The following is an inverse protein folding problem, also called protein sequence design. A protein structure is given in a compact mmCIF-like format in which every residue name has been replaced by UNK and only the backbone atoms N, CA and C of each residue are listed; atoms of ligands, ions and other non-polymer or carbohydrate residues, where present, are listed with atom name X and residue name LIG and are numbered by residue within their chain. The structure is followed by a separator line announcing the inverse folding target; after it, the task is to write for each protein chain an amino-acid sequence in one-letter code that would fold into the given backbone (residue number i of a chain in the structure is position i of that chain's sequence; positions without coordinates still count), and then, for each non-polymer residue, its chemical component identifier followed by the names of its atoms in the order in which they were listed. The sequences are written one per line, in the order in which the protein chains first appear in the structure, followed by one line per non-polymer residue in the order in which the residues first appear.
data_IF_301712640882
#
_entry.id   IF_301712640882
#
_cell.length_a   1.000
_cell.length_b   1.000
_cell.length_c   1.000
_cell.angle_alpha   90.00
_cell.angle_beta   90.00
_cell.angle_gamma   90.00
#
_symmetry.space_group_name_H-M   'P 1'
#
loop_
_entity.id
_entity.type
_entity.pdbx_description
1 polymer ?
#
# COMPACT_ATOMS: atom_id res chain seq x y z
N UNK A 1 47.58 -25.86 -0.18
CA UNK A 1 48.17 -24.03 -0.02
C UNK A 1 47.70 -23.50 -1.59
N UNK A 2 46.20 -22.90 -1.35
CA UNK A 2 46.02 -21.77 -2.47
C UNK A 2 47.00 -20.75 -2.85
N UNK A 3 47.36 -20.60 -4.12
CA UNK A 3 47.92 -19.63 -4.86
C UNK A 3 47.47 -19.25 -6.04
N UNK A 4 47.44 -17.65 -6.37
CA UNK A 4 46.82 -16.87 -7.22
C UNK A 4 47.74 -17.24 -8.79
N UNK A 5 47.56 -16.98 -9.72
CA UNK A 5 48.67 -16.61 -10.86
C UNK A 5 49.01 -15.51 -10.60
N UNK A 6 50.16 -15.30 -11.32
CA UNK A 6 51.14 -14.16 -10.83
C UNK A 6 51.15 -12.74 -11.42
N UNK A 7 50.31 -12.72 -12.46
CA UNK A 7 49.91 -12.32 -12.90
C UNK A 7 48.37 -12.02 -12.24
N UNK A 8 47.99 -12.47 -11.54
CA UNK A 8 46.23 -12.34 -11.05
C UNK A 8 46.39 -10.62 -10.47
N UNK A 9 45.40 -9.84 -10.86
CA UNK A 9 45.58 -8.56 -9.95
C UNK A 9 44.74 -8.64 -8.29
N UNK A 10 45.71 -7.87 -8.12
CA UNK A 10 45.00 -8.00 -6.67
C UNK A 10 43.63 -7.32 -6.57
N UNK A 11 43.04 -8.38 -5.71
CA UNK A 11 41.04 -7.67 -5.84
C UNK A 11 40.59 -8.52 -4.51
N UNK A 12 39.39 -8.13 -4.68
CA UNK A 12 38.06 -9.51 -4.01
C UNK A 12 37.48 -9.75 -5.34
N UNK A 13 37.37 -11.13 -5.12
CA UNK A 13 36.51 -11.81 -5.97
C UNK A 13 35.39 -12.91 -5.58
N UNK A 14 34.17 -12.48 -5.14
CA UNK A 14 33.14 -13.22 -4.38
C UNK A 14 32.58 -13.78 -5.71
N UNK A 15 32.57 -15.47 -5.29
CA UNK A 15 32.45 -16.51 -6.05
C UNK A 15 31.20 -17.28 -5.45
N UNK A 16 30.55 -18.12 -6.26
CA UNK A 16 29.91 -19.68 -5.75
C UNK A 16 30.42 -20.58 -6.75
N UNK A 17 30.34 -21.16 -5.35
CA UNK A 17 31.00 -22.72 -5.52
C UNK A 17 29.75 -23.87 -5.83
N UNK A 18 29.36 -24.38 -6.91
CA UNK A 18 28.35 -25.13 -7.52
C UNK A 18 29.09 -26.60 -6.76
N UNK A 19 28.47 -27.20 -6.01
CA UNK A 19 28.44 -28.42 -5.67
C UNK A 19 27.25 -29.56 -6.14
N UNK A 20 27.49 -30.33 -6.51
CA UNK A 20 26.67 -31.50 -7.51
C UNK A 20 26.47 -33.03 -6.56
N UNK A 21 25.72 -33.70 -6.29
CA UNK A 21 25.92 -34.64 -5.80
C UNK A 21 23.99 -35.94 -5.78
N UNK A 22 24.50 -37.34 -5.39
CA UNK A 22 23.15 -37.77 -5.35
C UNK A 22 22.38 -37.13 -4.68
N UNK A 23 22.27 -36.57 -3.34
CA UNK A 23 21.32 -35.95 -2.90
C UNK A 23 21.26 -34.42 -3.26
N UNK A 24 21.17 -33.99 -4.44
CA UNK A 24 21.42 -32.34 -4.59
C UNK A 24 22.37 -31.61 -5.36
N UNK A 25 21.75 -30.71 -5.50
CA UNK A 25 22.89 -29.64 -5.70
C UNK A 25 22.95 -28.45 -4.74
N UNK A 26 23.97 -28.57 -4.45
CA UNK A 26 24.55 -27.39 -3.04
C UNK A 26 24.92 -25.91 -3.79
N UNK A 27 24.80 -24.79 -3.49
CA UNK A 27 25.83 -23.76 -3.68
C UNK A 27 26.29 -22.90 -2.42
N UNK A 28 27.75 -22.69 -2.68
CA UNK A 28 28.56 -22.22 -1.52
C UNK A 28 29.16 -20.86 -1.98
N UNK A 29 28.70 -19.76 -1.09
CA UNK A 29 29.21 -18.90 -1.37
C UNK A 29 30.66 -18.58 -0.87
N UNK A 30 31.39 -18.38 -1.34
CA UNK A 30 33.13 -17.95 -1.22
C UNK A 30 33.28 -16.90 -1.79
N UNK A 31 34.23 -16.10 -1.02
CA UNK A 31 35.17 -14.63 -1.24
C UNK A 31 36.54 -15.23 -1.77
N UNK A 32 37.11 -14.80 -2.74
CA UNK A 32 38.64 -14.41 -2.88
C UNK A 32 39.12 -13.96 -2.54
N UNK A 33 40.22 -13.41 -1.93
CA UNK A 33 40.97 -12.87 -1.14
C UNK A 33 42.19 -12.53 -2.20
N UNK A 34 42.64 -11.74 -3.46
CA UNK A 34 44.38 -11.51 -3.95
C UNK A 34 45.08 -10.58 -3.25
N UNK A 35 45.70 -10.84 -2.31
CA UNK A 35 46.46 -9.91 -2.32
C UNK A 35 47.87 -9.70 -3.37
N UNK A 36 49.03 -8.68 -2.85
CA UNK A 36 50.38 -8.30 -3.24
C UNK A 36 51.50 -9.53 -2.69
N UNK A 37 52.32 -10.11 -3.83
CA UNK A 37 52.58 -11.48 -3.38
C UNK A 37 53.57 -10.90 -2.47
N UNK A 38 53.77 -9.87 -1.27
CA UNK A 38 54.76 -9.20 -0.16
C UNK A 38 53.91 -8.00 0.05
N UNK A 39 52.91 -8.13 0.59
CA UNK A 39 51.66 -7.00 1.36
C UNK A 39 52.79 -6.70 2.36
N UNK A 40 52.50 -5.27 2.30
CA UNK A 40 53.40 -4.52 3.29
C UNK A 40 52.75 -4.20 4.90
N UNK A 41 51.29 -4.19 4.28
CA UNK A 41 50.03 -3.48 5.31
C UNK A 41 49.12 -5.19 5.28
N UNK A 42 48.42 -5.11 6.69
CA UNK A 42 47.92 -6.40 6.73
C UNK A 42 46.36 -5.80 7.19
N UNK A 43 45.14 -6.09 6.74
CA UNK A 43 44.21 -5.28 7.05
C UNK A 43 42.94 -6.61 7.30
N UNK A 44 42.02 -6.35 8.41
CA UNK A 44 41.39 -7.51 8.99
C UNK A 44 39.83 -6.09 8.86
N UNK A 45 38.95 -6.96 8.37
CA UNK A 45 37.55 -6.41 8.05
C UNK A 45 36.38 -7.09 9.02
N UNK A 46 35.85 -6.49 10.07
CA UNK A 46 34.76 -7.47 10.54
C UNK A 46 33.57 -6.58 9.89
N UNK A 47 32.60 -6.83 9.69
CA UNK A 47 31.23 -6.69 10.28
C UNK A 47 30.46 -6.58 11.15
N UNK A 48 29.79 -5.27 11.75
CA UNK A 48 29.52 -6.29 13.11
C UNK A 48 28.25 -6.46 13.21
N UNK A 49 28.19 -7.30 14.57
CA UNK A 49 27.53 -8.25 14.91
C UNK A 49 25.54 -7.74 14.11
N UNK A 50 25.32 -6.47 15.31
CA UNK A 50 24.08 -6.27 14.45
C UNK A 50 23.63 -5.60 13.00
N UNK A 51 24.74 -5.50 12.35
CA UNK A 51 24.80 -4.99 10.68
C UNK A 51 24.74 -6.23 10.19
N UNK A 52 25.02 -7.76 10.61
CA UNK A 52 25.39 -9.04 9.77
C UNK A 52 23.81 -9.34 9.19
N UNK A 53 23.31 -8.36 9.26
CA UNK A 53 21.70 -8.45 8.87
C UNK A 53 20.70 -7.08 8.73
N UNK A 54 20.88 -6.63 7.66
CA UNK A 54 20.25 -5.00 7.74
C UNK A 54 19.38 -5.46 6.26
N UNK A 55 18.01 -3.77 5.99
CA UNK A 55 17.06 -4.12 5.27
C UNK A 55 17.95 -3.03 4.52
N UNK A 56 17.16 -2.75 3.21
CA UNK A 56 17.31 -2.14 2.01
C UNK A 56 17.09 -0.45 2.41
N UNK A 57 18.25 0.44 2.20
CA UNK A 57 18.32 1.78 2.68
C UNK A 57 18.72 1.87 3.74
N UNK A 58 19.17 0.85 4.52
CA UNK A 58 20.39 0.88 6.02
C UNK A 58 21.61 1.49 5.61
N UNK A 59 22.57 1.36 6.76
CA UNK A 59 24.19 1.51 6.65
C UNK A 59 24.49 0.59 7.12
N UNK A 60 25.62 -0.07 7.16
CA UNK A 60 26.54 -1.11 7.51
C UNK A 60 27.96 -0.81 8.07
N UNK A 61 27.83 -0.78 9.28
CA UNK A 61 28.73 -0.34 10.19
C UNK A 61 30.24 -1.88 10.03
N UNK A 62 31.38 -1.60 9.75
CA UNK A 62 32.32 -2.64 9.67
C UNK A 62 33.57 -1.82 10.56
N UNK A 63 33.83 -2.93 11.14
CA UNK A 63 35.01 -2.47 11.92
C UNK A 63 36.79 -2.64 11.18
N UNK A 64 37.61 -2.00 11.14
CA UNK A 64 38.55 -2.05 9.84
C UNK A 64 39.79 -2.14 11.44
N UNK A 65 40.86 -2.87 10.85
CA UNK A 65 42.11 -3.10 11.60
C UNK A 65 42.89 -3.33 10.90
N UNK A 66 43.99 -2.33 10.97
CA UNK A 66 44.55 -2.17 9.89
C UNK A 66 46.38 -2.27 10.37
N UNK A 67 47.54 -2.94 10.23
CA UNK A 67 48.48 -2.97 10.56
C UNK A 67 49.72 -2.69 9.92
N UNK A 68 50.71 -2.03 10.28
CA UNK A 68 51.75 -2.03 9.39
C UNK A 68 53.12 -2.82 9.86
N UNK A 69 52.81 -4.23 8.49
CA UNK A 69 53.49 -5.63 8.75
C UNK A 69 55.12 -5.18 8.61
N UNK A 70 55.61 -4.25 7.98
CA UNK A 70 56.79 -3.85 7.96
C UNK A 70 57.57 -2.99 8.55
N UNK A 71 56.87 -2.28 9.70
CA UNK A 71 57.41 -1.28 10.39
C UNK A 71 58.42 -0.30 10.17
N UNK A 72 57.90 0.81 8.58
CA UNK A 72 57.88 2.23 7.81
C UNK A 72 58.15 3.09 8.61
N UNK A 73 57.68 2.90 10.20
CA UNK A 73 57.24 4.35 11.18
C UNK A 73 56.22 4.64 10.39
N UNK A 74 55.68 5.96 10.30
CA UNK A 74 54.39 6.80 10.42
C UNK A 74 54.81 6.67 8.79
N UNK A 75 53.22 6.24 8.33
CA UNK A 75 52.94 6.75 6.89
C UNK A 75 51.91 7.02 6.51
N UNK A 76 51.20 7.51 5.55
CA UNK A 76 50.31 7.75 4.78
C UNK A 76 49.75 6.38 3.87
N UNK A 77 48.47 5.97 4.03
CA UNK A 77 48.01 4.63 3.18
C UNK A 77 46.50 5.13 3.03
N UNK A 78 46.24 5.00 1.66
CA UNK A 78 44.97 4.88 1.26
C UNK A 78 43.89 3.72 1.68
N UNK A 79 42.95 4.13 2.09
CA UNK A 79 42.00 2.72 2.16
C UNK A 79 40.80 3.10 1.71
N UNK A 80 40.27 1.73 0.77
CA UNK A 80 39.51 2.01 0.23
C UNK A 80 38.15 1.20 0.74
N UNK A 81 36.96 1.50 0.95
CA UNK A 81 35.92 0.40 1.82
C UNK A 81 35.25 0.46 0.40
N UNK A 82 34.67 -0.92 0.08
CA UNK A 82 33.45 -1.33 -0.47
C UNK A 82 32.60 -2.36 -0.71
N UNK A 83 31.17 -1.89 -0.83
CA UNK A 83 30.47 -3.18 -0.78
C UNK A 83 30.15 -3.73 -2.20
N UNK A 84 30.62 -5.19 -2.50
CA UNK A 84 30.37 -5.76 -4.13
C UNK A 84 29.20 -6.86 -3.55
N UNK A 85 28.44 -7.42 -4.65
CA UNK A 85 27.51 -7.89 -4.46
C UNK A 85 28.31 -9.61 -5.00
N UNK A 86 27.61 -10.82 -5.62
CA UNK A 86 28.37 -11.65 -5.48
C UNK A 86 28.64 -12.05 -7.07
N UNK A 87 28.25 -11.13 -7.72
CA UNK A 87 28.74 -10.61 -9.35
C UNK A 87 29.69 -9.87 -9.81
N UNK A 88 29.91 -9.41 -8.59
CA UNK A 88 30.99 -8.25 -8.79
C UNK A 88 31.08 -6.85 -9.28
N UNK A 89 28.97 -6.64 -8.58
CA UNK A 89 28.59 -5.44 -8.90
C UNK A 89 29.19 -4.32 -7.57
N UNK A 90 29.58 -3.57 -8.31
CA UNK A 90 29.73 -2.06 -6.34
C UNK A 90 28.26 -1.37 -6.56
N UNK A 91 27.93 -1.65 -5.05
CA UNK A 91 26.98 -1.13 -4.71
C UNK A 91 27.31 0.55 -3.84
N UNK A 92 28.20 0.28 -3.24
CA UNK A 92 28.98 1.55 -2.44
C UNK A 92 30.45 1.30 -2.56
N UNK A 93 30.87 2.29 -2.24
CA UNK A 93 32.64 3.18 -1.97
C UNK A 93 32.46 4.05 -1.61
N UNK A 94 33.76 4.22 -0.64
CA UNK A 94 34.07 5.10 -0.26
C UNK A 94 35.93 5.02 0.06
N UNK A 95 36.52 6.28 0.15
CA UNK A 95 38.02 6.23 0.34
C UNK A 95 38.51 7.38 1.02
N UNK A 96 39.63 7.14 2.07
CA UNK A 96 40.33 7.55 2.80
C UNK A 96 42.29 7.80 3.23
N UNK A 97 42.62 8.44 3.40
CA UNK A 97 43.95 8.35 3.53
C UNK A 97 43.82 8.15 5.00
N UNK A 98 44.97 7.43 5.51
CA UNK A 98 45.08 7.07 7.12
C UNK A 98 46.55 7.04 7.59
N UNK A 99 46.92 7.90 8.05
CA UNK A 99 48.16 7.87 8.96
C UNK A 99 48.10 6.74 9.67
N UNK A 100 49.31 5.87 9.53
CA UNK A 100 49.49 4.60 10.55
C UNK A 100 51.18 4.70 10.97
N UNK A 101 50.99 4.43 11.82
CA UNK A 101 52.74 4.36 12.43
C UNK A 101 53.08 2.39 12.61
N UNK A 102 51.79 2.10 13.62
CA UNK A 102 52.32 0.45 14.06
C UNK A 102 51.10 -0.52 13.75
N UNK A 103 49.29 0.46 14.29
CA UNK A 103 48.47 -0.16 14.05
C UNK A 103 47.70 1.05 14.18
N UNK A 104 46.06 0.48 13.37
CA UNK A 104 44.66 1.85 13.54
C UNK A 104 43.54 1.05 13.48
N UNK A 105 42.70 1.25 14.66
CA UNK A 105 41.12 0.52 14.40
C UNK A 105 40.55 1.42 14.51
N UNK A 106 39.32 1.59 13.76
CA UNK A 106 38.47 2.22 13.33
C UNK A 106 37.34 1.60 12.86
N UNK A 107 35.58 2.21 13.13
CA UNK A 107 34.72 1.76 12.81
C UNK A 107 34.19 2.60 11.27
N UNK A 108 34.25 1.97 10.43
CA UNK A 108 33.51 2.88 8.89
C UNK A 108 32.07 2.35 8.75
N UNK A 109 31.33 3.77 8.17
CA UNK A 109 29.78 3.29 7.72
C UNK A 109 29.82 3.77 6.38
N UNK A 110 28.95 3.05 5.55
CA UNK A 110 28.78 3.00 4.30
C UNK A 110 27.14 2.57 4.15
N UNK A 111 26.62 3.76 3.62
CA UNK A 111 25.27 3.74 3.10
C UNK A 111 24.53 2.67 2.15
N UNK A 112 23.79 2.16 2.36
CA UNK A 112 23.19 1.15 1.56
C UNK A 112 22.16 1.67 0.40
N UNK A 113 22.29 1.76 -0.79
CA UNK A 113 20.88 2.03 -1.69
C UNK A 113 19.56 1.87 -1.20
N UNK A 114 18.30 2.06 -1.25
CA UNK A 114 16.61 1.67 -0.87
C UNK A 114 16.67 0.63 -1.98
N UNK A 115 17.33 0.58 -3.04
CA UNK A 115 17.03 -0.19 -4.08
C UNK A 115 17.39 -1.32 -4.37
N UNK A 116 18.25 -1.88 -3.03
CA UNK A 116 18.95 -3.00 -3.62
C UNK A 116 18.46 -3.91 -2.89
N UNK A 117 18.75 -4.90 -3.59
CA UNK A 117 17.61 -6.61 -4.00
C UNK A 117 18.44 -7.33 -2.31
N UNK A 118 17.42 -7.88 -2.23
CA UNK A 118 17.69 -8.89 -0.97
C UNK A 118 18.73 -10.10 -1.45
N UNK A 119 19.78 -10.14 -0.74
CA UNK A 119 20.80 -11.59 -0.74
C UNK A 119 22.21 -11.17 0.06
N UNK A 120 23.23 -11.77 0.28
CA UNK A 120 24.61 -11.82 0.34
C UNK A 120 25.22 -10.73 -0.35
N UNK A 121 25.79 -9.67 0.44
CA UNK A 121 27.00 -9.07 0.25
C UNK A 121 28.58 -9.03 0.62
N UNK A 122 29.44 -8.14 0.48
CA UNK A 122 30.42 -8.61 0.61
C UNK A 122 31.05 -7.20 0.70
N UNK A 123 31.28 -7.04 2.08
CA UNK A 123 31.57 -5.45 2.71
C UNK A 123 33.25 -5.88 2.63
N UNK A 124 34.10 -4.96 2.52
CA UNK A 124 36.13 -5.27 2.21
C UNK A 124 36.37 -3.54 2.78
N UNK A 125 37.83 -3.50 3.01
CA UNK A 125 38.34 -2.87 2.94
C UNK A 125 39.88 -3.13 1.85
N UNK A 126 40.42 -2.29 1.53
CA UNK A 126 41.55 -2.75 0.62
C UNK A 126 42.57 -1.58 0.95
N UNK A 127 43.85 -1.54 1.77
CA UNK A 127 45.10 -0.62 1.46
C UNK A 127 45.97 -1.25 0.47
N UNK A 128 46.31 0.63 0.01
CA UNK A 128 47.40 0.61 -0.85
C UNK A 128 48.16 1.58 -0.19
N UNK A 129 49.34 1.20 -0.60
CA UNK A 129 50.45 1.72 -0.74
C UNK A 129 51.73 1.24 -1.54
N UNK A 130 52.23 2.45 -2.35
CA UNK A 130 52.95 1.68 -3.71
C UNK A 130 52.52 0.88 -4.43
N UNK A 131 53.51 0.11 -4.58
CA UNK A 131 52.71 -1.44 -5.35
C UNK A 131 52.73 -2.50 -3.99
N UNK A 132 52.14 -2.07 -3.10
CA UNK A 132 51.53 -3.70 -2.38
C UNK A 132 50.01 -2.55 -2.16
N UNK A 133 49.58 -4.13 -2.26
CA UNK A 133 47.52 -4.05 -1.67
C UNK A 133 47.59 -5.37 -0.85
N UNK A 134 46.79 -4.68 0.50
CA UNK A 134 46.16 -5.99 1.78
C UNK A 134 44.54 -5.44 1.18
N UNK A 135 44.31 -6.68 1.44
CA UNK A 135 42.77 -6.85 1.48
C UNK A 135 41.98 -7.62 2.52
N UNK A 136 40.82 -7.14 3.30
CA UNK A 136 40.52 -8.14 4.05
C UNK A 136 38.33 -8.07 3.81
N UNK A 137 37.94 -8.84 3.57
CA UNK A 137 36.35 -8.88 3.43
C UNK A 137 35.96 -9.64 4.52
N UNK A 138 34.38 -9.34 4.60
CA UNK A 138 33.10 -9.98 5.53
C UNK A 138 32.18 -9.93 5.00
N UNK A 139 31.27 -10.84 5.40
CA UNK A 139 29.78 -11.18 4.68
C UNK A 139 28.72 -10.07 5.47
N UNK A 140 27.81 -9.79 4.75
CA UNK A 140 25.94 -9.51 5.73
C UNK A 140 25.08 -10.05 4.55
N UNK A 141 24.16 -9.75 5.18
CA UNK A 141 22.57 -9.98 4.59
C UNK A 141 21.55 -9.02 4.86
N UNK A 142 21.12 -8.82 3.41
CA UNK A 142 20.23 -7.98 3.02
C UNK A 142 18.82 -8.46 3.00
N UNK A 143 18.26 -8.24 3.81
CA UNK A 143 16.87 -9.10 4.25
C UNK A 143 15.76 -8.29 3.23
N UNK A 144 14.95 -8.54 2.58
CA UNK A 144 13.51 -8.48 2.22
C UNK A 144 13.01 -7.54 3.12
N UNK A 145 12.82 -6.34 2.94
CA UNK A 145 11.59 -5.62 3.37
C UNK A 145 10.45 -6.15 3.09
N UNK A 146 9.86 -7.09 3.12
CA UNK A 146 8.70 -7.57 3.44
C UNK A 146 7.88 -6.57 4.03
N UNK A 147 7.39 -5.29 3.12
CA UNK A 147 6.60 -4.59 3.24
C UNK A 147 5.40 -5.78 4.20
N UNK A 148 5.39 -5.66 5.17
CA UNK A 148 3.96 -6.38 6.24
C UNK A 148 3.21 -5.63 5.71
N UNK A 149 2.54 -5.33 4.44
CA UNK A 149 0.94 -5.52 4.05
C UNK A 149 0.59 -6.01 5.33
N UNK A 150 0.37 -5.67 7.05
CA UNK A 150 -0.29 -6.52 7.62
C UNK A 150 -1.60 -6.51 6.87
N UNK A 151 -2.10 -8.07 6.39
CA UNK A 151 -3.41 -8.18 6.39
C UNK A 151 -4.02 -7.49 7.22
N UNK A 152 -4.78 -6.52 6.99
CA UNK A 152 -5.94 -6.24 7.99
C UNK A 152 -6.27 -7.31 8.81
N UNK A 153 -5.53 -8.07 9.70
CA UNK A 153 -5.88 -8.97 10.62
C UNK A 153 -7.17 -8.15 11.13
N UNK A 154 -7.80 -7.82 11.00
CA UNK A 154 -9.23 -7.11 11.73
C UNK A 154 -9.24 -7.73 13.05
N UNK A 155 -8.29 -7.07 13.71
CA UNK A 155 -8.62 -7.08 15.56
C UNK A 155 -10.18 -7.22 15.57
N UNK A 156 -10.94 -7.92 16.50
CA UNK A 156 -11.63 -8.38 16.49
C UNK A 156 -12.47 -6.99 16.82
N UNK A 157 -12.06 -5.72 17.67
CA UNK A 157 -12.49 -4.88 17.51
C UNK A 157 -13.33 -3.83 16.02
N UNK A 158 -12.41 -3.99 15.43
CA UNK A 158 -12.84 -3.22 13.74
C UNK A 158 -13.60 -4.04 13.29
N UNK A 159 -14.04 -5.04 13.34
CA UNK A 159 -15.39 -5.45 13.30
C UNK A 159 -16.57 -5.38 14.05
N UNK A 160 -16.44 -5.23 15.30
CA UNK A 160 -17.44 -4.49 16.46
C UNK A 160 -17.31 -2.74 16.08
N UNK A 161 -16.81 -2.26 15.75
CA UNK A 161 -16.22 -1.26 15.37
C UNK A 161 -17.56 -0.68 13.91
N UNK A 162 -17.30 -1.94 12.75
CA UNK A 162 -18.33 -1.38 11.25
C UNK A 162 -19.38 -1.72 11.97
N UNK A 163 -19.86 -2.97 13.02
CA UNK A 163 -21.06 -3.30 13.19
C UNK A 163 -22.03 -2.62 13.73
N UNK A 164 -20.95 -1.85 15.06
CA UNK A 164 -21.44 -0.39 15.82
C UNK A 164 -21.92 0.49 15.15
N UNK A 165 -21.32 1.03 13.49
CA UNK A 165 -21.28 1.93 13.13
C UNK A 165 -22.47 1.84 12.59
N UNK A 166 -22.75 0.48 11.78
CA UNK A 166 -24.19 -0.05 10.83
C UNK A 166 -25.49 -0.27 12.07
N UNK A 167 -25.01 -0.40 13.33
CA UNK A 167 -26.13 -0.37 14.21
C UNK A 167 -26.88 1.12 14.60
N UNK A 168 -25.54 2.41 14.69
CA UNK A 168 -25.94 3.58 14.97
C UNK A 168 -26.52 4.15 13.72
N UNK A 169 -26.60 3.83 12.95
CA UNK A 169 -27.19 3.90 11.24
C UNK A 169 -28.52 3.91 11.29
N UNK A 170 -28.44 2.54 11.75
CA UNK A 170 -29.45 1.78 11.70
C UNK A 170 -31.05 2.52 12.61
N UNK A 171 -30.34 2.37 14.26
CA UNK A 171 -30.93 3.32 14.95
C UNK A 171 -31.68 5.11 14.50
N UNK A 172 -30.26 5.05 14.06
CA UNK A 172 -30.97 7.04 13.32
C UNK A 172 -32.10 6.70 12.31
N UNK A 173 -31.87 6.27 11.59
CA UNK A 173 -32.88 6.15 10.66
C UNK A 173 -34.43 5.31 11.26
N UNK A 174 -34.03 4.87 12.17
CA UNK A 174 -35.53 4.05 12.49
C UNK A 174 -36.17 4.98 13.55
N UNK A 175 -35.05 6.26 14.47
CA UNK A 175 -35.64 7.02 14.94
C UNK A 175 -36.13 8.16 14.22
N UNK A 176 -35.63 8.93 13.21
CA UNK A 176 -35.66 9.31 12.23
C UNK A 176 -37.15 9.11 11.51
N UNK A 177 -37.28 7.80 11.42
CA UNK A 177 -38.67 7.37 10.96
C UNK A 177 -40.15 7.33 11.44
N UNK A 178 -39.00 7.50 13.45
CA UNK A 178 -40.96 7.51 14.36
C UNK A 178 -40.83 9.28 14.54
N UNK A 179 -39.54 9.85 14.54
CA UNK A 179 -39.72 11.30 15.16
C UNK A 179 -39.52 11.88 14.10
N UNK A 180 -39.62 11.86 12.91
CA UNK A 180 -39.78 12.65 11.83
C UNK A 180 -41.13 13.00 11.88
N UNK A 181 -41.87 14.01 12.57
CA UNK A 181 -43.31 14.56 12.16
C UNK A 181 -43.96 14.11 10.70
N UNK A 182 -44.43 13.22 10.10
CA UNK A 182 -45.21 12.95 8.93
C UNK A 182 -45.49 14.82 8.35
N UNK A 183 -45.03 15.38 7.76
CA UNK A 183 -45.41 16.44 6.89
C UNK A 183 -46.99 16.32 7.30
N UNK A 184 -47.64 17.20 8.26
CA UNK A 184 -48.86 16.91 7.55
C UNK A 184 -49.23 17.49 6.39
N UNK A 185 -49.85 17.30 5.93
CA UNK A 185 -49.94 17.73 4.04
C UNK A 185 -50.67 19.40 4.79
N UNK A 186 -50.46 20.15 3.85
CA UNK A 186 -50.82 21.17 4.43
C UNK A 186 -52.41 21.75 4.61
N UNK A 187 -52.86 21.98 5.09
CA UNK A 187 -54.16 21.70 5.77
C UNK A 187 -54.82 22.68 4.79
N UNK A 188 -55.71 21.95 3.85
CA UNK A 188 -56.34 22.96 2.94
C UNK A 188 -57.11 23.77 3.27
N UNK A 189 -57.13 24.95 2.64
CA UNK A 189 -57.37 26.26 3.23
C UNK A 189 -58.72 26.53 3.23
N UNK A 190 -59.41 26.88 4.25
CA UNK A 190 -61.27 26.95 4.02
C UNK A 190 -61.49 27.42 2.95
N UNK A 191 -60.96 27.80 1.70
CA UNK A 191 -62.08 28.11 0.52
C UNK A 191 -61.89 26.88 -0.19
N UNK A 192 -60.54 26.22 0.07
CA UNK A 192 -60.73 24.64 -0.76
C UNK A 192 -61.77 23.76 -0.12
N UNK A 193 -61.45 23.30 0.91
CA UNK A 193 -62.93 22.73 1.53
C UNK A 193 -64.18 23.31 1.46
N UNK A 194 -64.46 24.62 1.42
CA UNK A 194 -65.96 24.98 0.83
C UNK A 194 -65.84 25.02 -0.42
N UNK A 195 -64.80 24.64 -1.70
CA UNK A 195 -64.95 24.59 -2.87
C UNK A 195 -65.31 22.66 -3.10
N UNK A 196 -64.38 22.05 -2.25
CA UNK A 196 -64.97 20.73 -2.61
C UNK A 196 -65.69 20.08 -2.23
N UNK A 197 -66.62 20.98 -1.00
CA UNK A 197 -68.17 20.51 -0.25
C UNK A 197 -69.23 21.28 -1.68
N UNK A 198 -68.97 22.40 -2.53
CA UNK A 198 -69.74 22.86 -3.41
C UNK A 198 -69.89 21.72 -4.64
N UNK A 199 -68.08 21.11 -4.99
CA UNK A 199 -68.81 20.32 -6.05
C UNK A 199 -69.42 19.32 -5.74
N UNK A 200 -68.95 18.62 -4.52
CA UNK A 200 -69.37 17.18 -3.94
C UNK A 200 -71.03 17.30 -4.40
N UNK A 201 -71.83 18.19 -3.63
CA UNK A 201 -73.17 18.94 -3.27
C UNK A 201 -73.32 18.90 -5.28
N UNK A 202 -72.65 19.27 -6.06
CA UNK A 202 -73.34 19.53 -7.25
C UNK A 202 -73.11 18.13 -8.11
N UNK A 203 -72.47 17.21 -7.77
CA UNK A 203 -71.82 16.09 -8.36
C UNK A 203 -73.38 15.41 -7.81
N UNK A 204 -73.51 15.24 -6.65
CA UNK A 204 -74.51 14.60 -6.11
C UNK A 204 -75.65 15.10 -7.07
N UNK A 205 -76.00 16.23 -7.29
CA UNK A 205 -77.35 16.67 -7.53
C UNK A 205 -77.34 16.35 -9.26
N UNK A 206 -76.49 16.55 -9.95
CA UNK A 206 -76.18 16.08 -10.97
C UNK A 206 -76.66 14.06 -11.39
N UNK A 207 -75.79 13.43 -10.29
CA UNK A 207 -76.67 11.86 -10.66
C UNK A 207 -77.68 11.74 -10.07
N UNK A 208 -78.75 12.73 -9.03
CA UNK A 208 -79.91 12.25 -8.68
C UNK A 208 -80.62 12.77 -10.35
N UNK A 209 -80.55 13.81 -10.79
CA UNK A 209 -81.06 14.47 -11.89
C UNK A 209 -81.00 13.55 -12.95
N UNK A 210 -79.61 12.51 -13.31
CA UNK A 210 -79.87 11.38 -14.02
C UNK A 210 -80.23 10.38 -14.00
N UNK A 211 -80.57 9.57 -12.65
CA UNK A 211 -81.32 8.79 -12.10
C UNK A 211 -82.98 9.13 -12.24
N UNK A 212 -83.59 10.13 -11.87
CA UNK A 212 -84.78 10.87 -12.20
C UNK A 212 -84.72 10.63 -13.75
N UNK A 213 -83.65 10.84 -14.69
CA UNK A 213 -84.16 11.08 -15.81
C UNK A 213 -84.10 9.73 -16.51
N UNK A 214 -83.26 8.82 -16.11
CA UNK A 214 -83.28 7.01 -16.47
C UNK A 214 -84.55 6.84 -16.28
N UNK A 215 -85.04 7.19 -14.95
CA UNK A 215 -86.38 6.62 -14.32
C UNK A 215 -87.83 6.88 -15.30
N UNK A 216 -87.33 8.24 -15.93
CA UNK A 216 -88.75 8.84 -16.61
C UNK A 216 -88.70 8.47 -17.84
N UNK A 217 -87.27 8.07 -18.57
CA UNK A 217 -87.40 7.11 -19.58
C UNK A 217 -87.75 5.52 -19.48
N UNK A 218 -87.43 4.90 -18.14
CA UNK A 218 -87.97 3.77 -18.39
C UNK A 218 -89.46 3.49 -18.03
N UNK A 219 -90.31 4.54 -17.88
CA UNK A 219 -91.72 4.61 -17.54
C UNK A 219 -92.66 5.41 -18.76
N UNK A 220 -91.35 5.91 -19.36
CA UNK A 220 -92.10 6.11 -21.00
C UNK A 220 -92.46 7.58 -21.06
N UNK A 221 -92.06 8.20 -20.43
CA UNK A 221 -92.64 9.93 -19.90
C UNK A 221 -92.66 10.58 -20.77
N UNK A 222 -90.91 10.32 -21.58
CA UNK A 222 -89.95 11.02 -22.10
C UNK A 222 -89.55 10.30 -23.93
N UNK A 223 -89.72 10.85 -24.53
CA UNK A 223 -89.07 10.45 -26.04
C UNK A 223 -87.26 9.85 -25.44
N UNK A 224 -87.02 8.80 -26.60
CA UNK A 224 -85.64 8.25 -26.67
C UNK A 224 -84.72 9.54 -27.14
N UNK A 225 -85.23 10.58 -27.71
CA UNK A 225 -84.49 11.65 -28.32
C UNK A 225 -83.82 12.41 -27.16
N UNK A 226 -85.15 12.82 -26.12
CA UNK A 226 -85.12 14.14 -25.11
C UNK A 226 -83.90 13.21 -24.15
N UNK A 227 -84.04 11.75 -23.76
CA UNK A 227 -83.69 11.14 -22.78
C UNK A 227 -81.69 11.36 -22.80
N UNK A 228 -81.94 10.77 -24.42
CA UNK A 228 -80.64 10.86 -24.38
C UNK A 228 -79.61 12.09 -25.14
N UNK A 229 -80.68 13.57 -25.28
CA UNK A 229 -80.27 14.52 -25.53
C UNK A 229 -79.81 15.07 -23.57
N UNK A 230 -80.31 14.95 -23.24
CA UNK A 230 -80.33 15.24 -20.91
C UNK A 230 -78.97 14.77 -20.53
N UNK A 231 -78.64 13.17 -20.85
CA UNK A 231 -78.00 12.41 -20.66
C UNK A 231 -76.43 12.43 -20.98
N UNK A 232 -76.40 13.12 -22.14
CA UNK A 232 -74.84 13.83 -22.42
C UNK A 232 -75.12 14.80 -21.96
N UNK A 233 -75.88 15.72 -22.12
CA UNK A 233 -75.47 17.17 -20.61
C UNK A 233 -75.11 16.64 -19.74
N UNK A 234 -75.77 15.96 -19.26
CA UNK A 234 -74.88 15.90 -17.32
C UNK A 234 -73.79 14.62 -17.52
N UNK A 235 -73.41 13.72 -18.04
CA UNK A 235 -72.74 13.21 -18.31
C UNK A 235 -71.38 14.43 -18.82
N UNK A 236 -71.92 15.34 -19.57
CA UNK A 236 -70.45 16.61 -20.09
C UNK A 236 -70.65 17.10 -18.74
N UNK A 237 -70.85 17.76 -17.86
CA UNK A 237 -71.19 18.51 -16.86
C UNK A 237 -70.45 17.52 -15.87
N UNK A 238 -70.81 16.31 -15.33
CA UNK A 238 -69.81 15.49 -14.76
C UNK A 238 -68.60 15.17 -14.98
N UNK A 239 -68.01 15.06 -16.07
CA UNK A 239 -66.60 15.25 -16.50
C UNK A 239 -66.26 16.66 -16.95
N UNK A 240 -66.76 17.28 -16.46
CA UNK A 240 -65.83 18.70 -16.33
C UNK A 240 -65.70 19.12 -14.87
N UNK A 241 -66.73 18.25 -13.72
CA UNK A 241 -66.39 18.20 -12.39
C UNK A 241 -65.42 17.47 -11.83
N UNK A 242 -64.79 16.08 -12.40
CA UNK A 242 -63.97 14.96 -12.12
C UNK A 242 -62.86 15.61 -12.86
N UNK A 243 -62.55 16.94 -13.42
CA UNK A 243 -60.96 17.19 -13.87
C UNK A 243 -60.37 18.14 -12.98
#
# INVERSE_FOLDING_TARGET
MFRAAEDQKPDIYPQEIYVKGPSGEKIIATVIEVESAKPLFDVDVKVLPEYKSIFPGDEVLMEVSLFNVRGFGRVDVVLEYSIKDFKGNLIAKEEETVAIETQAKFVRELLIPSDIKPGTYVASAKVTFEDSVGLSSDLFEVKAKTIRLIPIILKEYTTYLIFGMIFVVAVSIFLMHRYLPKRKPEPKTKEEESKLIKTEQKTQKLEKELAALEQAHKSQLISDVSYQKGKERIEKELKRLGK
#
